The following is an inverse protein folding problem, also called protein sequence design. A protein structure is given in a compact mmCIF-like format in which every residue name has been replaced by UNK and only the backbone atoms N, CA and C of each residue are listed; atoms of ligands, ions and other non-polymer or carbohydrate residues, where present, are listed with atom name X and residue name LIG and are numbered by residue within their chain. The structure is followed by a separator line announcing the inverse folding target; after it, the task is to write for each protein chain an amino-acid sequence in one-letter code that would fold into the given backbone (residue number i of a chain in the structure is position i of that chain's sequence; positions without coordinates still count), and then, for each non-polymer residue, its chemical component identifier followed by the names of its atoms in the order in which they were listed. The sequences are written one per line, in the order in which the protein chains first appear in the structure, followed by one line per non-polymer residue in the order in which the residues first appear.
data_IF_462245868349
#
_entry.id   IF_462245868349
#
_cell.length_a   1.000
_cell.length_b   1.000
_cell.length_c   1.000
_cell.angle_alpha   90.00
_cell.angle_beta   90.00
_cell.angle_gamma   90.00
#
_symmetry.space_group_name_H-M   'P 1'
#
loop_
_entity.id
_entity.type
_entity.pdbx_description
1 polymer ?
#
# COMPACT_ATOMS: atom_id res chain seq x y z
N UNK A 1 12.23 -20.67 -8.26
CA UNK A 1 12.47 -19.69 -8.80
C UNK A 1 11.98 -18.18 -8.46
N UNK A 2 13.01 -17.44 -7.56
CA UNK A 2 12.35 -16.06 -7.59
C UNK A 2 14.09 -15.75 -6.89
N UNK A 3 14.83 -15.58 -6.82
CA UNK A 3 16.21 -15.32 -6.33
C UNK A 3 17.00 -13.57 -5.85
N UNK A 4 15.22 -13.05 -6.20
CA UNK A 4 16.05 -11.42 -6.29
C UNK A 4 14.33 -10.89 -5.72
N UNK A 5 14.15 -10.66 -4.65
CA UNK A 5 13.88 -9.80 -3.67
C UNK A 5 13.94 -8.12 -4.43
N UNK A 6 13.37 -7.75 -4.96
CA UNK A 6 12.65 -6.39 -5.71
C UNK A 6 13.68 -5.42 -5.14
N UNK A 7 14.77 -5.41 -5.15
CA UNK A 7 16.14 -4.17 -4.53
C UNK A 7 15.38 -2.80 -4.87
N UNK A 8 15.15 -2.20 -4.62
CA UNK A 8 14.72 -0.64 -4.86
C UNK A 8 15.51 -0.02 -6.00
N UNK A 9 16.90 -0.15 -6.09
CA UNK A 9 17.63 0.15 -7.48
C UNK A 9 16.80 -0.42 -8.64
N UNK A 10 16.78 -1.83 -8.25
CA UNK A 10 16.40 -2.57 -9.26
C UNK A 10 14.42 -2.12 -10.15
N UNK A 11 14.21 -1.92 -9.24
CA UNK A 11 12.83 -0.93 -9.40
C UNK A 11 12.61 0.33 -9.77
N UNK A 12 13.89 1.47 -9.33
CA UNK A 12 14.24 2.91 -9.85
C UNK A 12 14.48 2.77 -11.34
N UNK A 13 15.29 1.51 -11.56
CA UNK A 13 15.96 1.60 -13.13
C UNK A 13 14.78 0.94 -13.99
N UNK A 14 13.56 0.31 -13.06
CA UNK A 14 12.46 -0.39 -14.50
C UNK A 14 11.73 0.63 -14.60
N UNK A 15 11.39 1.59 -13.60
CA UNK A 15 10.47 2.66 -13.95
C UNK A 15 10.97 4.32 -14.42
N UNK A 16 12.07 4.76 -13.87
CA UNK A 16 12.99 5.45 -13.94
C UNK A 16 14.08 5.35 -15.18
N UNK A 17 14.11 4.25 -15.66
CA UNK A 17 15.09 4.19 -16.80
C UNK A 17 16.41 4.01 -16.41
N UNK A 18 17.27 3.44 -17.04
CA UNK A 18 18.85 3.02 -17.28
C UNK A 18 19.76 4.08 -16.58
N UNK A 19 19.31 5.10 -17.24
CA UNK A 19 20.07 6.23 -17.01
C UNK A 19 19.43 7.11 -15.85
N UNK A 20 18.74 6.95 -14.82
CA UNK A 20 18.02 7.65 -13.71
C UNK A 20 18.88 6.98 -12.23
N UNK A 21 20.08 5.78 -12.81
CA UNK A 21 20.58 5.45 -11.41
C UNK A 21 21.92 6.57 -11.00
N UNK A 22 22.22 7.62 -11.97
CA UNK A 22 23.23 8.55 -11.62
C UNK A 22 22.98 10.07 -10.90
N UNK A 23 21.53 9.47 -11.74
CA UNK A 23 20.43 11.24 -10.83
C UNK A 23 19.27 11.01 -10.26
N UNK A 24 19.34 9.88 -9.85
CA UNK A 24 18.11 9.43 -8.96
C UNK A 24 18.32 9.81 -7.76
N UNK A 25 17.57 10.43 -6.88
CA UNK A 25 17.76 10.82 -5.68
C UNK A 25 16.56 10.26 -4.67
N UNK A 26 17.06 9.56 -3.16
CA UNK A 26 16.04 9.66 -1.94
C UNK A 26 15.53 11.18 -1.89
N UNK A 27 14.41 11.76 -2.01
CA UNK A 27 13.29 12.94 -1.38
C UNK A 27 13.20 13.00 -0.25
N UNK A 28 12.55 11.80 -0.18
CA UNK A 28 11.65 11.20 1.16
C UNK A 28 11.82 10.18 2.06
N UNK A 29 11.70 9.84 3.01
CA UNK A 29 11.54 8.53 3.86
C UNK A 29 10.81 8.37 4.50
N UNK A 30 10.26 7.48 4.69
CA UNK A 30 8.85 6.94 6.06
C UNK A 30 9.52 5.36 6.76
N UNK A 31 10.05 5.32 8.00
CA UNK A 31 10.97 4.65 8.51
C UNK A 31 10.22 4.33 9.70
N UNK A 32 8.82 4.91 10.32
CA UNK A 32 8.22 4.93 11.56
C UNK A 32 7.87 3.14 11.58
N UNK A 33 7.99 2.74 12.92
CA UNK A 33 7.50 1.67 13.05
C UNK A 33 5.95 1.54 13.23
N UNK A 34 5.76 3.00 14.15
CA UNK A 34 3.90 2.93 13.91
C UNK A 34 3.26 3.55 12.78
N UNK A 35 3.76 3.97 11.78
CA UNK A 35 3.36 3.66 10.44
C UNK A 35 3.05 2.43 9.91
N UNK A 36 2.19 2.57 10.06
CA UNK A 36 1.44 0.90 8.85
C UNK A 36 2.53 0.94 7.60
N UNK A 37 2.92 2.09 6.99
CA UNK A 37 3.68 1.64 5.91
C UNK A 37 4.98 2.28 5.74
N UNK A 38 5.92 1.79 5.33
CA UNK A 38 7.63 2.13 4.87
C UNK A 38 7.99 2.56 3.60
N UNK A 39 8.17 3.89 3.52
CA UNK A 39 8.58 4.22 2.09
C UNK A 39 9.35 4.69 1.50
N UNK A 40 9.31 5.21 0.56
CA UNK A 40 10.61 6.18 -0.13
C UNK A 40 10.17 6.67 -1.25
N UNK A 41 10.08 8.42 -1.61
CA UNK A 41 10.32 9.18 -2.65
C UNK A 41 11.18 8.52 -3.36
N UNK A 42 11.49 8.60 -4.76
CA UNK A 42 12.49 8.96 -5.72
C UNK A 42 12.59 9.83 -6.41
N UNK A 43 13.10 10.44 -6.24
CA UNK A 43 13.42 11.82 -8.09
C UNK A 43 14.46 11.92 -8.75
N UNK A 44 14.09 11.92 -10.29
CA UNK A 44 15.46 11.76 -10.91
C UNK A 44 14.83 12.96 -11.84
N UNK A 45 15.68 13.94 -12.03
CA UNK A 45 16.42 14.70 -13.43
C UNK A 45 16.31 14.32 -14.34
N UNK A 46 15.53 14.59 -15.38
CA UNK A 46 15.78 14.11 -16.65
C UNK A 46 15.58 15.38 -17.67
N UNK A 47 15.69 15.65 -19.00
CA UNK A 47 15.73 16.17 -20.09
C UNK A 47 14.13 17.19 -20.23
N UNK A 48 13.29 16.24 -19.69
CA UNK A 48 11.72 16.84 -19.81
C UNK A 48 11.75 17.27 -18.66
N UNK A 49 12.28 17.29 -17.45
CA UNK A 49 11.58 17.56 -16.27
C UNK A 49 11.70 16.55 -14.96
N UNK A 50 11.36 16.86 -13.64
CA UNK A 50 12.24 15.89 -12.67
C UNK A 50 10.98 14.87 -13.00
N UNK A 51 11.20 13.50 -12.71
CA UNK A 51 10.06 12.71 -12.21
C UNK A 51 10.51 11.83 -10.69
N UNK A 52 9.17 12.14 -10.35
CA UNK A 52 9.55 11.83 -8.81
C UNK A 52 8.59 10.25 -8.77
N UNK A 53 8.53 9.36 -8.00
CA UNK A 53 8.30 7.81 -7.32
C UNK A 53 8.36 7.45 -6.46
N UNK A 54 6.88 6.92 -6.19
CA UNK A 54 7.19 6.28 -4.55
C UNK A 54 7.10 4.81 -4.61
N UNK A 55 8.03 4.69 -3.28
CA UNK A 55 8.47 3.14 -3.00
C UNK A 55 7.78 2.75 -2.32
N UNK A 56 6.93 1.61 -1.78
CA UNK A 56 6.28 1.21 -0.87
C UNK A 56 7.01 -0.36 -0.66
N UNK A 57 7.93 -0.20 0.78
CA UNK A 57 8.43 -1.50 1.09
C UNK A 57 7.28 -2.18 2.07
N UNK A 58 7.42 -3.83 1.62
CA UNK A 58 6.03 -4.60 2.15
C UNK A 58 6.86 -5.14 3.40
N UNK A 59 6.19 -5.95 3.96
CA UNK A 59 6.44 -7.04 5.34
C UNK A 59 7.57 -8.30 5.02
N UNK A 60 7.23 -8.67 3.92
CA UNK A 60 8.55 -9.48 3.24
C UNK A 60 9.69 -9.07 2.50
N UNK A 61 9.79 -7.27 3.16
CA UNK A 61 10.85 -6.98 2.91
C UNK A 61 11.47 -7.02 1.42
N UNK A 62 10.13 -6.87 0.78
CA UNK A 62 10.22 -6.49 -1.07
C UNK A 62 9.26 -5.31 -1.06
N UNK A 63 10.27 -4.06 -2.65
CA UNK A 63 9.63 -2.87 -2.73
C UNK A 63 8.67 -3.18 -3.63
N UNK A 64 7.90 -2.29 -3.79
CA UNK A 64 6.55 -2.60 -5.13
C UNK A 64 6.18 -0.97 -5.19
N UNK A 65 5.98 -0.31 -6.04
CA UNK A 65 5.05 1.20 -6.25
C UNK A 65 3.74 1.11 -5.94
N UNK A 66 3.06 0.15 -5.40
CA UNK A 66 1.83 -0.03 -4.73
C UNK A 66 1.60 -0.50 -3.41
N UNK A 67 1.37 0.14 -2.85
CA UNK A 67 1.00 0.44 -0.98
C UNK A 67 0.70 -0.91 -0.43
N UNK A 68 1.36 -1.98 0.35
CA UNK A 68 0.97 -2.85 0.68
C UNK A 68 -0.45 -2.55 1.19
N UNK A 69 -1.53 -4.05 1.10
CA UNK A 69 -2.79 -4.09 0.78
C UNK A 69 -3.00 -3.51 2.69
N UNK A 70 -3.70 -2.46 2.71
CA UNK A 70 -4.17 -2.07 3.76
C UNK A 70 -5.08 -3.34 3.88
N UNK A 71 -5.82 -3.25 5.44
CA UNK A 71 -7.40 -3.84 6.19
C UNK A 71 -8.07 -3.12 5.21
N UNK A 72 -8.60 -3.70 4.36
CA UNK A 72 -10.05 -3.40 3.56
C UNK A 72 -11.26 -3.30 4.60
N UNK A 73 -11.79 -2.05 5.01
CA UNK A 73 -12.67 -2.09 5.40
C UNK A 73 -13.76 -3.33 4.81
N UNK A 74 -13.66 -4.44 5.61
CA UNK A 74 -14.44 -5.71 5.72
C UNK A 74 -15.94 -5.29 6.38
N UNK A 75 -17.26 -5.29 5.81
CA UNK A 75 -18.09 -5.40 6.71
C UNK A 75 -18.30 -6.66 7.06
N UNK A 76 -18.41 -5.96 8.64
CA UNK A 76 -18.24 -6.86 9.61
C UNK A 76 -19.70 -7.22 10.05
N UNK A 77 -20.34 -8.91 9.64
CA UNK A 77 -21.31 -8.67 9.81
C UNK A 77 -21.85 -8.64 11.31
N UNK A 78 -21.33 -8.85 12.13
CA UNK A 78 -21.61 -9.19 13.78
C UNK A 78 -21.36 -7.71 13.76
N UNK A 79 -21.34 -6.36 13.33
CA UNK A 79 -21.63 -4.96 13.59
C UNK A 79 -22.53 -4.79 12.97
N UNK A 80 -22.96 -5.17 11.84
CA UNK A 80 -24.42 -4.88 11.53
C UNK A 80 -25.43 -4.59 12.41
N UNK A 81 -26.14 -3.19 12.68
CA UNK A 81 -27.44 -3.56 13.79
C UNK A 81 -28.48 -4.03 12.97
N UNK A 82 -29.01 -5.15 13.95
CA UNK A 82 -29.92 -6.06 14.12
C UNK A 82 -31.01 -5.13 13.46
N UNK A 83 -31.87 -5.56 12.78
CA UNK A 83 -33.24 -4.39 12.29
C UNK A 83 -33.88 -5.45 13.16
N UNK A 84 -34.32 -4.30 14.22
CA UNK A 84 -35.48 -4.27 15.16
C UNK A 84 -36.52 -5.15 14.49
N UNK A 85 -36.57 -6.44 14.54
CA UNK A 85 -38.01 -7.19 14.51
C UNK A 85 -38.37 -7.69 15.35
N UNK A 86 -40.15 -6.74 15.63
CA UNK A 86 -40.74 -7.08 16.57
C UNK A 86 -40.92 -8.65 16.91
N UNK A 87 -40.47 -9.05 18.04
CA UNK A 87 -40.95 -10.35 18.19
C UNK A 87 -42.57 -10.91 18.25
N UNK A 88 -42.84 -11.45 17.47
CA UNK A 88 -44.16 -11.60 16.82
C UNK A 88 -45.25 -12.06 18.39
N UNK A 89 -46.07 -11.23 19.34
CA UNK A 89 -47.31 -11.50 19.82
C UNK A 89 -48.50 -12.33 18.46
N UNK A 90 -47.79 -13.31 18.18
CA UNK A 90 -49.16 -14.40 18.28
C UNK A 90 -50.27 -14.38 19.55
N UNK A 91 -51.11 -13.80 19.60
CA UNK A 91 -52.23 -13.80 20.27
C UNK A 91 -53.29 -15.39 19.74
N UNK A 92 -52.72 -16.14 20.61
CA UNK A 92 -53.94 -17.14 20.63
C UNK A 92 -55.00 -16.57 21.47
N UNK A 93 -56.37 -16.45 20.94
CA UNK A 93 -57.18 -16.86 21.65
C UNK A 93 -58.52 -17.56 21.16
N UNK A 94 -58.60 -18.32 21.87
CA UNK A 94 -59.44 -19.48 21.50
C UNK A 94 -61.32 -19.37 21.94
#
# INVERSE_FOLDING_TARGET
MNIRETSLRRLVEKWLGPASDMRARVTLFSHSRASRWRYVRVASYRASGELSMFFFRHDDGSWSVFPPQAERPTMNPARMPVPCGEPGAIASMG
#
